data_IF_282062647145
#
_entry.id   IF_282062647145
#
_cell.length_a   1.000
_cell.length_b   1.000
_cell.length_c   1.000
_cell.angle_alpha   90.00
_cell.angle_beta   90.00
_cell.angle_gamma   90.00
#
_symmetry.space_group_name_H-M   'P 1'
#
loop_
_entity.id
_entity.type
_entity.pdbx_description
1 polymer ?
#
# COMPACT_ATOMS: atom_id res chain seq x y z
N UNK A 1 59.19 -31.41 -4.57
CA UNK A 1 58.69 -31.70 -3.74
C UNK A 1 57.28 -31.81 -4.08
N UNK A 2 56.11 -32.15 -4.22
CA UNK A 2 54.91 -32.10 -4.10
C UNK A 2 54.18 -32.57 -3.04
N UNK A 3 52.79 -31.76 -2.17
CA UNK A 3 51.69 -32.05 -2.57
C UNK A 3 50.60 -30.67 -1.76
N UNK A 4 49.60 -29.85 -2.32
CA UNK A 4 48.36 -29.92 -2.67
C UNK A 4 47.46 -29.38 -1.62
N UNK A 5 46.84 -28.58 -1.75
CA UNK A 5 45.34 -27.90 -1.53
C UNK A 5 44.56 -28.04 -0.57
N UNK A 6 44.10 -26.94 0.11
CA UNK A 6 42.33 -27.06 0.12
C UNK A 6 42.08 -25.68 1.26
N UNK A 7 41.81 -24.52 1.41
CA UNK A 7 40.40 -24.14 0.44
C UNK A 7 39.75 -22.50 0.32
N UNK A 8 39.22 -22.43 -0.67
CA UNK A 8 38.30 -21.42 -0.68
C UNK A 8 38.31 -20.26 -0.92
N UNK A 9 38.50 -19.59 -2.28
CA UNK A 9 38.06 -18.71 -2.28
C UNK A 9 37.73 -17.05 -2.26
N UNK A 10 38.90 -15.97 -2.43
CA UNK A 10 38.26 -15.58 -3.90
C UNK A 10 36.62 -14.60 -3.40
N UNK A 11 36.94 -13.21 -3.88
CA UNK A 11 37.95 -12.36 -4.12
C UNK A 11 37.29 -11.22 -4.35
N UNK A 12 37.64 -9.71 -4.18
CA UNK A 12 37.32 -8.76 -5.11
C UNK A 12 36.40 -7.86 -4.52
N UNK A 13 36.38 -6.69 -3.40
CA UNK A 13 37.31 -4.96 -3.98
C UNK A 13 36.34 -4.77 -5.27
N UNK A 14 35.70 -3.29 -4.51
CA UNK A 14 34.96 -2.08 -5.10
C UNK A 14 34.58 -1.01 -3.99
N UNK A 15 35.06 0.19 -4.48
CA UNK A 15 35.75 1.70 -3.72
C UNK A 15 34.53 1.96 -2.61
N UNK A 16 35.00 2.53 -1.31
CA UNK A 16 34.25 3.44 -0.24
C UNK A 16 33.96 4.78 -0.25
N UNK A 17 34.49 5.25 -1.55
CA UNK A 17 34.27 6.81 -1.74
C UNK A 17 32.66 7.21 -1.79
N UNK A 18 31.58 6.70 -1.99
CA UNK A 18 30.21 7.19 -1.83
C UNK A 18 29.24 6.59 -0.89
N UNK A 19 28.48 6.97 0.16
CA UNK A 19 27.81 6.95 1.01
C UNK A 19 27.22 5.79 1.48
N UNK A 20 26.43 5.49 2.99
CA UNK A 20 25.88 4.62 2.99
C UNK A 20 24.42 4.22 3.01
N UNK A 21 24.73 3.16 2.04
CA UNK A 21 23.16 2.65 1.50
C UNK A 21 22.19 2.36 2.53
N UNK A 22 20.86 3.01 2.29
CA UNK A 22 19.54 2.90 3.06
C UNK A 22 19.24 1.32 2.99
N UNK A 23 19.63 0.36 3.99
CA UNK A 23 18.88 -1.13 4.11
C UNK A 23 19.71 -1.72 5.18
N UNK A 24 20.42 -0.72 6.65
CA UNK A 24 20.96 -1.60 7.90
C UNK A 24 20.01 -1.40 8.75
N UNK A 25 18.56 -1.74 8.90
CA UNK A 25 17.58 -1.80 9.96
C UNK A 25 17.89 -3.37 10.00
N UNK A 26 18.51 -4.18 10.39
CA UNK A 26 18.74 -5.39 11.19
C UNK A 26 17.42 -5.30 12.23
N UNK A 27 16.50 -5.82 12.21
CA UNK A 27 16.03 -6.27 13.34
C UNK A 27 16.93 -6.08 14.65
N UNK A 28 16.67 -5.29 15.88
CA UNK A 28 17.35 -5.58 17.07
C UNK A 28 16.97 -6.85 17.54
N UNK A 29 17.92 -7.27 17.83
CA UNK A 29 17.79 -8.82 18.86
C UNK A 29 17.70 -8.32 19.87
N UNK A 30 16.16 -8.24 20.58
CA UNK A 30 16.09 -8.42 21.69
C UNK A 30 17.06 -9.48 22.69
N UNK A 31 18.21 -8.95 23.59
CA UNK A 31 19.36 -9.10 24.23
C UNK A 31 18.94 -9.76 25.16
N UNK A 32 18.80 -11.27 25.43
CA UNK A 32 18.36 -11.56 26.13
C UNK A 32 19.06 -11.51 28.21
N UNK A 33 20.08 -10.69 28.07
CA UNK A 33 20.36 -10.02 28.92
C UNK A 33 21.04 -8.56 28.99
N UNK A 34 20.50 -7.89 30.45
CA UNK A 34 21.02 -6.79 29.98
C UNK A 34 22.56 -6.42 29.80
N UNK A 35 22.54 -5.74 29.21
CA UNK A 35 24.48 -5.07 28.59
C UNK A 35 24.87 -3.77 29.26
N UNK A 36 25.09 -3.75 30.52
CA UNK A 36 25.68 -2.95 30.76
C UNK A 36 26.66 -1.78 30.57
N UNK A 37 27.03 -2.15 29.27
CA UNK A 37 27.64 -0.94 28.61
C UNK A 37 26.81 0.07 27.71
N UNK A 38 26.00 -0.79 27.25
CA UNK A 38 24.63 -0.30 26.81
C UNK A 38 23.83 0.39 27.57
N UNK A 39 23.31 -0.27 28.75
CA UNK A 39 22.91 1.11 29.55
C UNK A 39 23.63 2.33 29.58
N UNK A 40 24.61 2.35 29.70
CA UNK A 40 25.47 3.54 30.38
C UNK A 40 25.95 4.11 29.36
N UNK A 41 25.80 3.88 28.01
CA UNK A 41 25.94 4.37 26.80
C UNK A 41 24.76 5.35 26.81
N UNK A 42 23.60 4.45 27.00
CA UNK A 42 21.96 4.93 26.59
C UNK A 42 21.54 6.16 28.29
N UNK A 43 22.44 5.93 29.22
CA UNK A 43 22.27 7.29 30.08
C UNK A 43 23.07 8.37 29.56
N UNK A 44 24.37 8.33 29.06
CA UNK A 44 24.62 10.03 28.35
C UNK A 44 24.31 10.08 27.30
N UNK A 45 23.97 9.33 26.52
CA UNK A 45 23.15 9.92 25.48
C UNK A 45 21.73 10.30 25.94
N UNK A 46 21.05 9.79 26.76
CA UNK A 46 19.91 10.55 27.50
C UNK A 46 20.02 11.67 28.15
N UNK A 47 21.31 12.13 29.01
CA UNK A 47 21.99 13.22 29.80
C UNK A 47 21.97 14.32 28.01
N UNK A 48 22.66 13.70 26.93
CA UNK A 48 23.12 14.80 26.19
C UNK A 48 21.58 15.41 25.57
N UNK A 49 20.73 14.57 25.53
CA UNK A 49 19.65 15.19 24.97
C UNK A 49 18.75 16.30 25.80
N UNK A 50 19.01 15.69 27.45
CA UNK A 50 18.27 16.34 28.00
C UNK A 50 19.16 18.20 28.64
N UNK A 51 20.63 18.06 28.30
CA UNK A 51 21.19 18.69 28.36
C UNK A 51 20.75 19.92 27.17
N UNK A 52 20.86 19.29 26.01
CA UNK A 52 20.09 19.63 24.66
C UNK A 52 19.36 20.89 24.63
N UNK A 53 18.03 19.80 25.23
CA UNK A 53 16.17 20.14 25.55
C UNK A 53 16.46 21.04 26.38
N UNK A 54 17.69 21.27 27.55
CA UNK A 54 17.35 22.31 28.60
C UNK A 54 18.12 23.53 28.01
N UNK A 55 19.02 23.74 26.95
CA UNK A 55 19.57 24.61 26.47
C UNK A 55 18.34 25.15 25.48
N UNK A 56 17.80 24.56 24.97
CA UNK A 56 16.73 24.62 23.59
C UNK A 56 16.17 25.42 24.40
N UNK A 57 14.70 24.93 25.56
CA UNK A 57 13.43 24.92 25.76
C UNK A 57 13.55 25.32 27.14
N UNK A 58 14.72 25.74 27.91
CA UNK A 58 14.37 26.18 29.20
C UNK A 58 13.84 25.02 30.59
N UNK A 59 14.40 25.22 31.44
CA UNK A 59 13.68 24.15 33.01
C UNK A 59 12.19 23.84 32.46
N UNK A 60 12.08 22.47 32.76
CA UNK A 60 10.59 22.06 32.83
C UNK A 60 9.78 22.85 33.67
N UNK A 61 8.69 22.73 33.42
CA UNK A 61 7.42 23.42 34.26
C UNK A 61 7.74 22.79 35.86
N UNK A 62 7.57 23.52 37.04
CA UNK A 62 7.39 23.03 37.55
C UNK A 62 6.13 21.87 37.76
N UNK A 63 5.78 21.00 38.25
CA UNK A 63 4.61 19.85 37.81
C UNK A 63 4.90 19.12 36.24
N UNK A 64 6.07 19.08 35.44
CA UNK A 64 6.30 18.14 34.22
C UNK A 64 5.45 19.00 33.47
N UNK A 65 5.58 17.84 31.67
CA UNK A 65 4.51 18.16 31.19
C UNK A 65 3.15 18.32 31.02
N UNK A 66 2.14 19.20 31.14
CA UNK A 66 0.58 18.67 31.36
C UNK A 66 0.58 17.60 30.42
N UNK A 67 -0.02 16.20 31.18
CA UNK A 67 -0.97 15.17 30.53
C UNK A 67 -2.27 15.73 30.64
N UNK A 68 -2.72 16.38 29.02
CA UNK A 68 -4.07 16.36 29.10
C UNK A 68 -4.59 14.90 29.07
N UNK A 69 -5.03 14.68 30.45
CA UNK A 69 -6.54 13.35 30.50
C UNK A 69 -7.42 13.88 29.43
N UNK A 70 -7.01 12.90 28.36
CA UNK A 70 -8.13 12.28 27.74
C UNK A 70 -9.57 12.19 27.98
N UNK A 71 -10.48 13.26 28.68
CA UNK A 71 -11.50 12.42 29.01
C UNK A 71 -12.75 11.84 28.12
N UNK A 72 -12.74 10.27 28.39
CA UNK A 72 -13.41 9.56 27.80
C UNK A 72 -14.83 10.26 27.51
N UNK A 73 -15.28 9.84 26.36
CA UNK A 73 -16.31 10.49 26.61
C UNK A 73 -17.64 9.65 26.92
N UNK A 74 -19.19 10.32 27.86
CA UNK A 74 -19.74 9.78 28.71
C UNK A 74 -20.67 9.17 27.80
N UNK A 75 -21.07 8.10 27.20
CA UNK A 75 -21.95 7.48 26.85
C UNK A 75 -23.37 7.49 27.42
N UNK A 76 -24.53 7.65 27.16
CA UNK A 76 -25.87 7.29 28.00
C UNK A 76 -26.17 5.71 28.30
N UNK A 77 -26.13 5.45 29.31
CA UNK A 77 -26.75 4.16 30.24
C UNK A 77 -27.86 4.18 29.64
N UNK A 78 -28.17 3.03 28.43
CA UNK A 78 -29.05 2.21 28.47
C UNK A 78 -29.47 1.30 28.84
N UNK A 79 -30.76 1.89 29.84
CA UNK A 79 -31.60 0.52 30.69
C UNK A 79 -31.96 -0.78 30.18
N UNK A 80 -31.68 -2.15 30.43
CA UNK A 80 -32.31 -3.15 30.23
C UNK A 80 -32.99 -3.70 31.13
N UNK A 81 -34.46 -3.44 31.55
CA UNK A 81 -35.26 -4.55 32.12
C UNK A 81 -34.99 -5.90 32.15
N UNK A 82 -34.54 -6.63 33.38
CA UNK A 82 -34.33 -7.97 33.45
C UNK A 82 -33.70 -8.76 34.29
N UNK A 83 -34.45 -8.25 35.73
CA UNK A 83 -34.39 -9.56 36.52
C UNK A 83 -33.22 -10.42 37.18
N UNK A 84 -32.35 -10.03 38.08
CA UNK A 84 -32.37 -10.77 39.09
C UNK A 84 -32.05 -12.42 39.06
N UNK A 85 -31.13 -12.72 39.51
CA UNK A 85 -30.65 -13.93 40.38
C UNK A 85 -29.37 -14.10 41.02
N UNK A 86 -28.97 -13.01 41.57
CA UNK A 86 -28.31 -13.35 42.93
C UNK A 86 -27.97 -14.53 43.58
N UNK A 87 -27.11 -15.92 42.95
CA UNK A 87 -27.06 -17.24 43.87
C UNK A 87 -25.62 -17.35 43.82
N UNK A 88 -25.93 -17.99 45.35
CA UNK A 88 -24.50 -18.18 46.26
C UNK A 88 -23.48 -19.23 45.24
N UNK A 89 -22.30 -18.77 45.54
CA UNK A 89 -20.88 -19.11 45.67
C UNK A 89 -20.77 -19.84 46.60
N UNK A 90 -21.21 -21.61 47.00
CA UNK A 90 -20.41 -22.23 47.42
C UNK A 90 -19.87 -23.60 46.37
N UNK A 91 -18.16 -23.41 47.11
CA UNK A 91 -17.19 -24.01 46.69
C UNK A 91 -17.20 -25.48 47.46
N UNK A 92 -17.84 -26.70 46.73
CA UNK A 92 -16.70 -27.85 46.43
C UNK A 92 -16.78 -28.62 45.25
N UNK A 93 -16.01 -29.45 45.23
CA UNK A 93 -15.73 -30.19 44.74
C UNK A 93 -15.80 -30.17 42.66
N UNK A 94 -14.56 -30.90 42.44
CA UNK A 94 -13.88 -31.26 41.00
C UNK A 94 -14.16 -31.02 39.77
N UNK A 95 -13.09 -29.93 39.87
CA UNK A 95 -13.32 -29.08 38.15
C UNK A 95 -12.93 -30.56 36.92
N UNK A 96 -13.75 -30.79 36.56
CA UNK A 96 -13.50 -31.26 35.11
C UNK A 96 -13.48 -30.68 34.20
N UNK A 97 -12.20 -30.81 33.72
CA UNK A 97 -11.70 -30.17 32.82
C UNK A 97 -11.97 -29.64 31.36
N UNK A 98 -13.24 -30.49 31.08
CA UNK A 98 -14.13 -30.22 29.51
C UNK A 98 -15.54 -29.05 29.60
N UNK A 99 -15.16 -28.36 30.70
CA UNK A 99 -16.83 -27.31 30.90
C UNK A 99 -15.84 -25.87 30.39
N UNK A 100 -14.78 -25.94 30.74
CA UNK A 100 -13.84 -24.91 29.96
C UNK A 100 -13.71 -23.71 28.71
N UNK A 101 -14.67 -24.55 27.80
CA UNK A 101 -14.34 -23.91 26.40
C UNK A 101 -16.04 -23.39 25.75
N UNK A 102 -16.52 -22.72 26.21
CA UNK A 102 -17.96 -21.82 25.85
C UNK A 102 -18.02 -21.00 26.44
N UNK A 103 -17.97 -20.51 27.01
CA UNK A 103 -17.93 -18.46 27.35
C UNK A 103 -17.18 -17.52 26.54
N UNK A 104 -17.03 -17.23 25.27
CA UNK A 104 -16.17 -16.28 24.62
C UNK A 104 -17.02 -16.47 23.31
N UNK A 105 -18.18 -16.65 23.03
CA UNK A 105 -19.21 -16.13 22.46
C UNK A 105 -20.31 -15.37 23.09
N UNK A 106 -20.30 -13.82 23.42
CA UNK A 106 -21.11 -13.19 23.27
C UNK A 106 -20.92 -11.28 23.28
N UNK A 107 -20.29 -10.87 22.50
CA UNK A 107 -20.68 -9.48 21.93
C UNK A 107 -20.00 -8.76 22.57
N UNK A 108 -19.00 -8.00 21.64
CA UNK A 108 -19.06 -6.72 21.69
C UNK A 108 -18.50 -6.02 20.11
N UNK A 109 -19.36 -5.77 19.50
CA UNK A 109 -19.44 -5.09 18.07
C UNK A 109 -18.67 -3.11 18.59
N UNK A 110 -17.63 -3.50 18.32
CA UNK A 110 -17.44 -1.87 18.07
C UNK A 110 -15.40 -1.99 18.08
N UNK A 111 -14.86 -1.50 17.27
CA UNK A 111 -13.40 -1.57 17.33
C UNK A 111 -13.03 -2.08 15.59
N UNK A 112 -12.29 -1.53 14.88
CA UNK A 112 -11.77 -1.50 13.98
C UNK A 112 -13.31 -2.30 12.52
N UNK A 113 -13.47 -1.98 11.65
CA UNK A 113 -13.99 -1.93 10.49
C UNK A 113 -12.38 -2.08 9.41
N UNK A 114 -11.55 -2.64 10.22
CA UNK A 114 -10.90 -3.22 9.04
C UNK A 114 -10.42 -4.62 8.91
N UNK A 115 -11.27 -4.83 8.81
CA UNK A 115 -11.53 -6.33 8.29
C UNK A 115 -10.86 -6.89 7.13
N UNK A 116 -9.86 -7.69 7.54
CA UNK A 116 -9.21 -8.19 6.38
C UNK A 116 -9.77 -8.89 5.24
N UNK A 117 -9.83 -7.82 4.48
CA UNK A 117 -10.81 -8.30 2.57
C UNK A 117 -9.98 -9.28 1.86
N UNK A 118 -10.00 -10.21 2.27
CA UNK A 118 -9.59 -11.17 0.97
C UNK A 118 -8.17 -10.94 0.69
N UNK A 119 -7.10 -11.60 0.76
CA UNK A 119 -6.06 -12.52 0.26
C UNK A 119 -5.69 -12.67 -0.08
N UNK A 120 -7.13 -14.13 -0.44
CA UNK A 120 -7.34 -15.31 -0.57
C UNK A 120 -8.09 -15.68 -2.13
N UNK A 121 -8.57 -14.60 -2.88
CA UNK A 121 -8.57 -14.96 -4.04
C UNK A 121 -7.19 -15.06 -4.89
N UNK A 122 -7.34 -17.03 -5.46
CA UNK A 122 -6.21 -16.95 -6.19
C UNK A 122 -6.62 -16.58 -7.96
N UNK A 123 -5.35 -15.73 -8.52
CA UNK A 123 -5.61 -15.98 -10.16
C UNK A 123 -5.72 -17.21 -10.82
N UNK A 124 -6.64 -17.68 -11.84
CA UNK A 124 -7.08 -18.85 -12.26
C UNK A 124 -7.64 -18.41 -13.62
N UNK A 125 -7.26 -19.27 -14.54
CA UNK A 125 -8.02 -19.13 -15.80
C UNK A 125 -9.38 -19.94 -15.81
N UNK A 126 -10.65 -19.45 -16.06
CA UNK A 126 -11.63 -19.90 -15.82
C UNK A 126 -12.56 -19.89 -17.40
N UNK A 127 -13.06 -20.82 -18.12
CA UNK A 127 -13.26 -20.67 -19.28
C UNK A 127 -12.71 -19.99 -20.54
N UNK A 128 -11.36 -20.14 -20.27
CA UNK A 128 -10.42 -19.71 -21.08
C UNK A 128 -10.01 -18.58 -20.90
N UNK A 129 -10.71 -17.72 -19.68
CA UNK A 129 -10.31 -16.71 -18.99
C UNK A 129 -9.81 -16.23 -18.22
N UNK A 130 -8.47 -15.54 -17.84
CA UNK A 130 -7.96 -15.22 -16.92
C UNK A 130 -8.65 -14.33 -16.21
N UNK A 131 -8.44 -14.96 -14.75
CA UNK A 131 -9.09 -14.19 -13.87
C UNK A 131 -8.01 -13.69 -12.73
N UNK A 132 -7.21 -12.65 -12.39
CA UNK A 132 -6.70 -12.12 -11.59
C UNK A 132 -7.08 -11.09 -10.94
N UNK A 133 -7.48 -11.11 -9.57
CA UNK A 133 -8.18 -10.43 -8.64
C UNK A 133 -6.88 -9.24 -8.12
N UNK A 134 -7.54 -8.31 -7.82
CA UNK A 134 -6.57 -7.00 -7.44
C UNK A 134 -7.24 -6.44 -6.28
N UNK A 135 -6.72 -6.02 -5.37
CA UNK A 135 -7.67 -5.25 -4.07
C UNK A 135 -6.86 -3.81 -3.63
N UNK A 136 -6.07 -3.66 -4.25
CA UNK A 136 -4.96 -2.28 -3.85
C UNK A 136 -4.36 -1.93 -5.29
N UNK A 137 -4.55 -0.48 -5.98
CA UNK A 137 -3.56 0.30 -6.86
C UNK A 137 -2.91 1.27 -6.85
N UNK A 138 -2.00 1.27 -7.68
CA UNK A 138 -1.14 2.51 -8.28
C UNK A 138 -2.30 3.65 -8.38
N UNK A 139 -2.13 4.83 -8.33
CA UNK A 139 -3.28 6.12 -8.91
C UNK A 139 -1.67 6.93 -9.51
N UNK A 140 -1.84 7.19 -10.74
CA UNK A 140 -1.22 8.46 -11.12
C UNK A 140 -2.25 9.25 -12.64
N UNK A 141 -2.14 10.28 -12.77
CA UNK A 141 -2.60 11.32 -14.15
C UNK A 141 -1.80 12.28 -14.50
N UNK A 142 -1.95 12.32 -16.10
CA UNK A 142 -1.41 12.99 -17.17
C UNK A 142 -2.00 13.80 -17.92
N UNK A 143 -2.05 14.74 -18.28
CA UNK A 143 -2.49 15.29 -19.73
C UNK A 143 -1.67 16.08 -20.51
N UNK A 144 -2.33 16.10 -21.82
CA UNK A 144 -1.52 16.27 -22.85
C UNK A 144 -2.74 16.80 -23.64
N UNK A 145 -1.81 17.67 -24.75
CA UNK A 145 -2.92 18.74 -25.39
C UNK A 145 -3.64 19.67 -24.50
N UNK A 146 -3.96 19.88 -23.04
CA UNK A 146 -4.58 20.86 -22.57
C UNK A 146 -3.89 21.89 -22.35
N UNK A 147 -4.51 23.19 -22.24
CA UNK A 147 -4.17 24.44 -22.16
C UNK A 147 -3.65 24.79 -20.38
N UNK A 148 -4.74 23.82 -19.63
CA UNK A 148 -4.71 24.14 -18.23
C UNK A 148 -4.93 22.70 -17.44
N UNK A 149 -4.70 22.38 -16.58
CA UNK A 149 -5.20 20.66 -15.91
C UNK A 149 -5.14 20.26 -14.38
N UNK A 150 -6.24 19.77 -13.97
CA UNK A 150 -6.08 19.28 -12.15
C UNK A 150 -6.36 18.42 -12.39
N UNK A 151 -6.05 17.18 -11.82
CA UNK A 151 -6.63 16.07 -11.14
C UNK A 151 -6.76 16.01 -9.50
N UNK A 152 -7.42 15.84 -9.25
CA UNK A 152 -7.91 15.61 -8.17
C UNK A 152 -8.19 14.19 -7.93
N UNK A 153 -7.74 13.32 -7.21
CA UNK A 153 -7.72 11.89 -6.56
C UNK A 153 -8.10 11.66 -5.03
N UNK A 154 -9.26 11.49 -4.25
CA UNK A 154 -9.59 11.71 -2.81
C UNK A 154 -9.17 12.91 -2.79
N UNK A 155 -8.55 13.65 -1.55
CA UNK A 155 -8.58 14.57 -1.46
C UNK A 155 -6.99 15.12 -1.49
N UNK A 156 -5.99 14.84 -2.69
CA UNK A 156 -4.58 14.97 -3.45
C UNK A 156 -4.81 15.42 -4.55
N UNK A 157 -3.74 16.54 -5.05
CA UNK A 157 -3.48 17.16 -6.51
C UNK A 157 -2.49 16.14 -7.01
N UNK A 158 -2.94 14.97 -7.86
CA UNK A 158 -1.94 14.22 -8.27
C UNK A 158 -1.49 14.95 -9.69
N UNK A 159 -2.30 16.24 -10.04
CA UNK A 159 -1.72 16.90 -11.46
C UNK A 159 -2.34 18.24 -11.00
N UNK A 160 -1.79 19.31 -10.72
CA UNK A 160 -1.70 20.80 -10.57
C UNK A 160 -1.45 21.89 -11.57
N UNK A 161 -1.64 21.56 -12.96
CA UNK A 161 -0.25 22.10 -13.76
C UNK A 161 -1.28 23.77 -14.37
N UNK A 162 -0.72 25.16 -14.44
CA UNK A 162 -1.04 25.58 -14.92
C UNK A 162 -0.61 26.40 -16.81
N UNK A 163 -0.06 25.02 -17.16
CA UNK A 163 0.81 25.57 -18.64
C UNK A 163 0.28 24.82 -19.41
N UNK A 164 0.30 25.07 -21.16
CA UNK A 164 0.30 24.42 -22.17
C UNK A 164 1.01 22.85 -22.23
N UNK A 165 0.37 21.83 -22.27
CA UNK A 165 1.26 20.47 -22.77
C UNK A 165 0.82 19.81 -24.17
N UNK A 166 2.42 19.12 -24.85
CA UNK A 166 2.28 18.45 -25.87
C UNK A 166 1.60 17.28 -26.30
N UNK A 167 1.55 16.82 -27.07
CA UNK A 167 0.68 15.60 -27.86
C UNK A 167 1.10 14.89 -26.90
N UNK A 168 0.21 13.32 -26.59
CA UNK A 168 0.36 12.40 -26.41
C UNK A 168 0.41 11.28 -27.61
N UNK A 169 2.16 10.73 -26.67
CA UNK A 169 2.80 10.06 -28.18
C UNK A 169 2.63 8.57 -27.44
N UNK A 170 3.02 7.29 -28.62
CA UNK A 170 3.00 6.35 -28.22
C UNK A 170 3.99 6.04 -27.29
N UNK A 171 5.46 6.77 -27.19
CA UNK A 171 6.41 6.19 -25.66
C UNK A 171 5.99 7.29 -24.61
N UNK A 172 5.05 8.22 -24.37
CA UNK A 172 4.54 8.30 -23.26
C UNK A 172 3.35 6.93 -23.05
N UNK A 173 2.46 6.68 -23.70
CA UNK A 173 1.60 5.42 -23.47
C UNK A 173 2.65 4.06 -23.06
N UNK A 174 3.65 3.91 -23.84
CA UNK A 174 4.39 2.45 -23.11
C UNK A 174 4.88 2.94 -21.69
N UNK A 175 5.31 4.52 -21.62
CA UNK A 175 5.80 4.71 -20.00
C UNK A 175 5.24 5.08 -18.64
N UNK A 176 3.73 4.82 -19.29
CA UNK A 176 2.55 5.12 -18.43
C UNK A 176 3.12 4.22 -16.64
N UNK A 177 2.69 4.57 -15.51
CA UNK A 177 3.09 4.35 -14.56
C UNK A 177 2.72 5.12 -12.95
N UNK A 178 2.42 4.45 -12.25
CA UNK A 178 2.11 5.31 -11.12
C UNK A 178 2.77 5.17 -9.95
N UNK A 179 3.12 6.61 -9.15
CA UNK A 179 3.88 6.76 -8.33
C UNK A 179 3.64 6.92 -6.80
N UNK A 180 1.76 6.84 -6.82
CA UNK A 180 1.05 6.93 -5.85
C UNK A 180 0.17 5.59 -5.02
N UNK A 181 0.75 4.70 -3.92
CA UNK A 181 0.38 3.95 -3.91
C UNK A 181 -0.98 4.31 -2.81
N UNK A 182 -2.06 4.01 -2.54
CA UNK A 182 -2.92 3.93 -1.31
C UNK A 182 -4.48 2.65 -1.58
N UNK A 183 -3.78 2.07 -0.23
CA UNK A 183 -4.87 1.15 0.41
C UNK A 183 -6.10 1.43 0.95
N UNK A 184 -7.14 0.88 -0.41
CA UNK A 184 -8.28 1.24 -0.33
C UNK A 184 -8.59 1.83 -1.77
N UNK A 185 -9.15 1.39 -2.91
CA UNK A 185 -9.86 2.28 -4.11
C UNK A 185 -10.51 3.68 -4.05
N UNK A 186 -10.02 4.24 -3.69
CA UNK A 186 -11.36 5.56 -3.77
C UNK A 186 -12.30 5.56 -5.32
N UNK A 187 -13.06 5.66 -4.95
CA UNK A 187 -14.09 5.48 -5.95
C UNK A 187 -13.69 6.83 -7.26
N UNK A 188 -13.30 7.67 -6.68
CA UNK A 188 -13.59 8.89 -7.48
C UNK A 188 -12.54 9.68 -7.67
N UNK A 189 -11.90 10.43 -9.10
CA UNK A 189 -10.91 11.51 -9.32
C UNK A 189 -11.98 12.55 -9.66
N UNK A 190 -11.98 13.62 -9.76
CA UNK A 190 -12.66 14.75 -10.23
C UNK A 190 -11.13 15.55 -11.09
N UNK A 191 -11.62 15.71 -12.48
CA UNK A 191 -10.89 16.39 -13.36
C UNK A 191 -11.45 17.48 -13.99
N UNK A 192 -10.15 18.84 -13.90
CA UNK A 192 -10.97 19.93 -14.45
C UNK A 192 -9.71 20.69 -15.18
N UNK A 193 -10.25 20.78 -16.71
CA UNK A 193 -8.91 20.92 -17.62
C UNK A 193 -9.73 22.21 -18.21
N UNK A 194 -9.08 22.78 -19.41
CA UNK A 194 -9.16 23.81 -20.70
C UNK A 194 -8.57 22.95 -21.43
N UNK A 195 -9.26 22.43 -22.60
CA UNK A 195 -9.03 22.16 -24.17
C UNK A 195 -7.83 22.96 -25.13
N UNK A 196 -7.39 21.99 -25.99
CA UNK A 196 -6.36 22.63 -26.98
C UNK A 196 -6.98 24.04 -27.64
N UNK A 197 -8.54 23.90 -28.14
CA UNK A 197 -9.55 25.14 -28.57
C UNK A 197 -9.38 25.65 -27.58
N UNK A 198 -9.98 25.70 -26.46
CA UNK A 198 -9.31 27.06 -25.32
C UNK A 198 -11.53 26.24 -24.03
N UNK A 199 -12.13 25.45 -24.48
CA UNK A 199 -13.27 24.80 -23.54
C UNK A 199 -12.56 24.38 -22.28
N UNK A 200 -13.45 25.08 -21.47
CA UNK A 200 -13.87 24.63 -19.98
C UNK A 200 -14.18 23.29 -19.78
N UNK A 201 -13.88 22.17 -18.94
CA UNK A 201 -14.28 21.16 -18.63
C UNK A 201 -14.33 20.57 -17.24
N UNK A 202 -14.99 20.25 -16.34
CA UNK A 202 -15.01 19.54 -14.93
C UNK A 202 -16.04 18.56 -14.71
N UNK A 203 -14.98 17.69 -14.69
CA UNK A 203 -15.77 15.82 -14.58
C UNK A 203 -15.35 15.31 -13.56
N UNK A 204 -16.32 14.30 -13.38
CA UNK A 204 -15.95 13.22 -11.92
C UNK A 204 -15.92 12.40 -13.06
N UNK A 205 -14.87 11.01 -12.46
CA UNK A 205 -14.77 10.21 -12.90
C UNK A 205 -15.02 8.99 -11.69
N UNK A 206 -15.80 7.85 -12.18
CA UNK A 206 -15.94 7.05 -11.36
C UNK A 206 -15.27 5.64 -11.27
N UNK A 207 -14.14 5.51 -10.46
CA UNK A 207 -13.64 4.22 -11.01
C UNK A 207 -13.67 2.98 -10.21
N UNK A 208 -14.39 3.32 -9.29
CA UNK A 208 -15.34 2.18 -8.18
C UNK A 208 -16.15 1.33 -9.32
N UNK A 209 -17.01 2.11 -10.37
CA UNK A 209 -17.68 1.44 -10.97
C UNK A 209 -16.89 1.16 -12.45
N UNK A 210 -15.75 2.03 -12.83
CA UNK A 210 -15.28 0.94 -14.23
C UNK A 210 -14.32 -0.16 -13.44
N UNK A 211 -13.87 -0.49 -12.83
CA UNK A 211 -13.27 -1.60 -11.72
C UNK A 211 -14.11 -2.18 -10.64
N UNK A 212 -15.76 -2.63 -11.20
CA UNK A 212 -16.17 -3.21 -9.72
C UNK A 212 -15.81 -4.60 -9.76
N UNK A 213 -15.50 -5.17 -11.21
CA UNK A 213 -14.95 -6.14 -11.24
C UNK A 213 -14.06 -6.92 -10.30
N UNK A 214 -12.69 -5.74 -9.91
CA UNK A 214 -11.67 -6.10 -9.44
C UNK A 214 -11.03 -6.86 -10.19
N UNK A 215 -11.04 -7.15 -11.44
CA UNK A 215 -10.02 -8.12 -11.81
C UNK A 215 -9.43 -7.22 -13.13
N UNK A 216 -7.69 -7.34 -13.09
CA UNK A 216 -6.70 -7.26 -13.69
C UNK A 216 -6.98 -7.19 -15.45
N UNK A 217 -6.70 -6.39 -16.01
CA UNK A 217 -7.16 -5.92 -17.64
C UNK A 217 -5.92 -6.59 -17.99
N UNK A 218 -5.38 -6.83 -19.51
CA UNK A 218 -4.28 -7.47 -19.52
C UNK A 218 -4.74 -7.11 -21.63
N UNK A 219 -4.07 -7.39 -22.31
CA UNK A 219 -4.21 -6.72 -23.77
C UNK A 219 -4.72 -8.54 -24.14
N UNK A 220 -5.43 -8.24 -25.73
CA UNK A 220 -6.27 -9.09 -26.31
C UNK A 220 -5.35 -10.13 -26.85
N UNK A 221 -3.95 -9.90 -26.85
CA UNK A 221 -2.53 -11.25 -27.76
C UNK A 221 -2.12 -11.81 -26.48
N UNK A 222 -2.85 -11.65 -25.14
CA UNK A 222 -2.07 -12.50 -24.01
C UNK A 222 -2.33 -13.86 -24.22
N UNK A 223 -1.72 -14.57 -24.45
CA UNK A 223 -2.04 -16.43 -24.30
C UNK A 223 -2.02 -16.50 -22.83
N UNK A 224 -3.08 -16.83 -22.41
CA UNK A 224 -3.34 -17.41 -21.28
C UNK A 224 -2.99 -18.30 -20.64
N UNK A 225 -2.52 -19.65 -21.49
CA UNK A 225 -1.90 -20.84 -21.13
C UNK A 225 -0.75 -20.67 -20.89
N UNK A 226 0.07 -19.82 -21.17
CA UNK A 226 2.39 -19.06 -21.08
C UNK A 226 1.31 -18.29 -19.61
N UNK A 227 0.39 -17.80 -18.94
CA UNK A 227 0.78 -16.85 -17.70
C UNK A 227 0.76 -18.16 -16.33
N UNK A 228 2.33 -17.62 -15.62
CA UNK A 228 2.43 -17.79 -14.62
C UNK A 228 0.88 -17.76 -13.36
N UNK A 229 0.21 -18.23 -12.98
CA UNK A 229 -0.37 -18.42 -11.60
C UNK A 229 0.14 -18.31 -10.58
N UNK A 230 1.62 -18.03 -10.15
CA UNK A 230 1.85 -18.13 -9.11
C UNK A 230 1.30 -16.78 -8.34
N UNK A 231 1.18 -16.34 -7.03
CA UNK A 231 0.13 -15.40 -6.28
C UNK A 231 0.93 -14.04 -6.97
N UNK A 232 0.07 -13.47 -7.89
CA UNK A 232 0.40 -12.03 -8.21
C UNK A 232 0.24 -11.13 -6.72
N UNK A 233 0.99 -10.95 -6.10
CA UNK A 233 1.98 -9.53 -5.28
C UNK A 233 1.69 -8.41 -5.79
N UNK A 234 1.51 -8.06 -7.27
CA UNK A 234 2.20 -7.07 -7.46
C UNK A 234 0.54 -6.00 -7.41
N UNK A 235 0.47 -4.71 -7.51
CA UNK A 235 -0.09 -3.66 -7.42
C UNK A 235 -0.60 -3.10 -8.63
N UNK A 236 -1.67 -3.46 -9.38
CA UNK A 236 -1.90 -2.91 -11.14
C UNK A 236 -1.88 -1.12 -10.29
N UNK A 237 -1.01 -0.43 -11.81
CA UNK A 237 -1.74 1.18 -11.72
C UNK A 237 -2.30 1.19 -12.53
N UNK A 238 -3.26 2.42 -12.61
CA UNK A 238 -4.34 3.22 -12.41
C UNK A 238 -4.33 4.24 -13.07
N UNK A 239 -3.82 4.66 -14.42
CA UNK A 239 -3.45 5.48 -14.71
C UNK A 239 -4.32 6.47 -15.86
N UNK A 240 -5.04 7.95 -15.15
CA UNK A 240 -5.90 8.97 -16.08
C UNK A 240 -5.69 9.63 -16.90
N UNK A 241 -5.38 9.18 -18.18
CA UNK A 241 -4.81 10.38 -19.24
C UNK A 241 -6.39 11.40 -20.04
N UNK A 242 -5.70 12.55 -19.06
CA UNK A 242 -6.26 13.73 -20.23
C UNK A 242 -5.46 13.88 -21.44
N UNK A 243 -6.77 14.17 -22.83
CA UNK A 243 -6.31 14.02 -24.14
C UNK A 243 -7.16 15.27 -25.13
N UNK A 244 -6.40 16.09 -24.74
CA UNK A 244 -7.54 17.45 -25.38
C UNK A 244 -8.87 17.39 -24.94
N UNK A 245 -9.78 16.90 -25.86
CA UNK A 245 -11.33 16.47 -25.56
C UNK A 245 -11.64 15.18 -25.04
N UNK A 246 -10.48 14.51 -24.68
CA UNK A 246 -11.18 12.97 -23.84
C UNK A 246 -10.53 12.96 -22.73
N UNK A 247 -10.86 11.81 -22.31
CA UNK A 247 -10.44 11.03 -20.50
C UNK A 247 -10.40 9.45 -21.28
N UNK A 248 -9.04 9.01 -21.04
CA UNK A 248 -8.33 7.52 -21.02
C UNK A 248 -8.45 7.14 -19.57
N UNK A 249 -8.84 6.08 -19.06
CA UNK A 249 -8.26 5.64 -17.89
C UNK A 249 -7.77 4.45 -18.47
N UNK A 250 -6.27 3.83 -17.99
CA UNK A 250 -5.69 3.15 -18.24
C UNK A 250 -5.20 1.99 -17.25
N UNK A 251 -5.01 0.49 -17.09
CA UNK A 251 -4.66 -0.24 -16.40
C UNK A 251 -3.66 -0.86 -16.88
N UNK A 252 -1.94 -0.65 -16.18
CA UNK A 252 -0.97 -1.63 -16.57
C UNK A 252 -0.92 -2.49 -15.17
N UNK A 253 -0.69 -3.70 -15.53
CA UNK A 253 -0.25 -4.97 -14.44
C UNK A 253 0.98 -5.65 -14.90
N UNK A 254 1.88 -6.01 -13.81
CA UNK A 254 2.55 -7.14 -14.49
C UNK A 254 2.39 -8.05 -14.02
N UNK A 255 2.39 -8.71 -15.41
CA UNK A 255 1.51 -10.39 -15.97
C UNK A 255 3.03 -11.56 -15.71
N UNK A 256 2.96 -12.33 -15.13
CA UNK A 256 4.62 -13.13 -15.09
C UNK A 256 4.31 -14.38 -16.41
N UNK A 257 4.95 -14.83 -17.26
CA UNK A 257 4.63 -15.52 -18.15
C UNK A 257 5.68 -16.51 -17.88
N UNK A 258 5.30 -18.08 -17.91
CA UNK A 258 6.27 -19.29 -17.72
C UNK A 258 7.14 -19.30 -18.51
N UNK A 259 7.21 -18.36 -19.87
CA UNK A 259 8.21 -18.42 -20.90
C UNK A 259 9.00 -17.03 -21.15
N UNK A 260 9.98 -16.65 -21.48
CA UNK A 260 11.04 -15.62 -22.02
C UNK A 260 9.50 -15.23 -23.00
N UNK A 261 9.45 -13.89 -23.35
CA UNK A 261 8.66 -13.16 -24.44
C UNK A 261 9.69 -13.10 -25.96
N UNK A 262 11.01 -12.39 -25.65
CA UNK A 262 12.14 -12.53 -26.11
C UNK A 262 12.81 -13.69 -25.79
N UNK A 263 13.14 -14.11 -27.03
CA UNK A 263 14.24 -15.55 -27.40
C UNK A 263 15.71 -14.38 -26.99
N UNK A 264 16.41 -15.61 -26.51
CA UNK A 264 17.55 -14.73 -25.67
C UNK A 264 17.70 -13.38 -24.11
N UNK A 265 16.51 -12.97 -23.99
CA UNK A 265 16.42 -12.15 -23.13
C UNK A 265 15.89 -13.27 -21.83
N UNK A 266 16.60 -13.22 -21.14
CA UNK A 266 16.16 -13.95 -20.30
C UNK A 266 14.91 -13.35 -19.08
N UNK A 267 15.13 -12.06 -18.64
CA UNK A 267 14.20 -11.36 -17.76
C UNK A 267 13.03 -10.77 -18.72
N UNK A 268 12.57 -11.52 -19.90
CA UNK A 268 11.52 -11.28 -20.61
C UNK A 268 10.55 -11.93 -20.69
N UNK A 269 10.06 -12.48 -19.52
CA UNK A 269 9.14 -13.61 -19.35
C UNK A 269 7.76 -12.84 -18.08
N UNK A 270 7.59 -11.44 -18.71
CA UNK A 270 6.14 -11.28 -17.92
C UNK A 270 5.47 -10.07 -19.33
N UNK A 271 4.47 -9.93 -19.32
CA UNK A 271 3.52 -9.20 -19.79
C UNK A 271 3.37 -7.44 -18.81
N UNK A 272 3.76 -6.34 -19.43
CA UNK A 272 3.32 -4.87 -18.58
C UNK A 272 2.88 -3.71 -19.65
N UNK A 273 1.92 -4.06 -20.51
CA UNK A 273 1.22 -3.35 -21.38
C UNK A 273 -0.04 -2.64 -20.88
N UNK A 274 0.06 -1.25 -21.31
CA UNK A 274 -1.32 -0.73 -20.60
C UNK A 274 -2.45 -0.80 -21.65
N UNK A 275 -3.15 -1.03 -20.71
CA UNK A 275 -4.42 -1.78 -21.41
C UNK A 275 -5.72 -0.64 -21.22
N UNK A 276 -6.55 -0.01 -22.23
CA UNK A 276 -7.84 0.70 -21.82
C UNK A 276 -8.81 0.16 -20.83
N UNK A 277 -9.35 0.67 -19.94
CA UNK A 277 -10.07 0.45 -19.03
C UNK A 277 -11.41 1.00 -19.57
N UNK A 278 -11.10 2.36 -19.44
CA UNK A 278 -12.44 3.38 -20.27
C UNK A 278 -11.97 4.50 -20.90
N UNK A 279 -12.82 4.71 -21.76
CA UNK A 279 -12.56 6.01 -22.66
C UNK A 279 -14.05 7.16 -23.01
N UNK A 280 -14.15 8.03 -22.86
CA UNK A 280 -15.37 9.14 -23.18
C UNK A 280 -14.65 10.58 -23.95
N UNK A 281 -15.37 10.97 -24.53
CA UNK A 281 -14.72 12.14 -25.63
C UNK A 281 -15.96 13.08 -24.85
N UNK A 282 -15.52 14.88 -25.38
CA UNK A 282 -16.03 16.06 -24.69
C UNK A 282 -16.55 16.71 -25.82
#
# INVERSE_FOLDING_TARGET
>A
MTVSIRGATERDAFDEDEGARPSSLRAVRKLTTADRHYDIQLLRDLETVNTRTWHALGPSPPGGIPREIRRKPDLPVRFSNGETLVGQITENEKMDIKRLAMVAALTVTSGCHSGIKSWHMKSKVEDGVLKIPFYDHGFDARCYETLRCRVLYGNTYIVNDGGPRGPFTERDRANLGSHWARLDLPSVARVIWTSKDGDDHDETIDLGHIFESRLILYPDDLDVRDVDLVPYSGTPDIILVVEDRSIHIYMKAWISLLKPRYPGREHSNFRHDPVVAYSKKF
#
